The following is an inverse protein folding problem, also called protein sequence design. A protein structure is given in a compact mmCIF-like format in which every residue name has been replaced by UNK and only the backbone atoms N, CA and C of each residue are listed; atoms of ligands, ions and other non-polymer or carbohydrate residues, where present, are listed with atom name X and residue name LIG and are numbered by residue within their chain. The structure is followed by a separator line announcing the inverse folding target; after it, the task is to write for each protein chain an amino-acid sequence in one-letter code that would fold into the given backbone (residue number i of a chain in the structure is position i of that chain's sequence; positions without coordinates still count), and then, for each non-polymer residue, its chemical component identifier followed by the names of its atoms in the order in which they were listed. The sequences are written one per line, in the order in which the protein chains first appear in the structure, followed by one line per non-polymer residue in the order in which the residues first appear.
data_IF_645746706308
#
_entry.id   IF_645746706308
#
_cell.length_a   1.000
_cell.length_b   1.000
_cell.length_c   1.000
_cell.angle_alpha   90.00
_cell.angle_beta   90.00
_cell.angle_gamma   90.00
#
_symmetry.space_group_name_H-M   'P 1'
#
loop_
_entity.id
_entity.type
_entity.pdbx_description
1 polymer ?
#
# COMPACT_ATOMS: atom_id res chain seq x y z
N UNK A 1 -7.02 -31.21 -18.34
CA UNK A 1 -8.76 -30.98 -18.36
C UNK A 1 -8.41 -29.22 -18.14
N UNK A 2 -8.13 -28.10 -19.03
CA UNK A 2 -7.63 -26.85 -18.69
C UNK A 2 -9.24 -26.42 -18.32
N UNK A 3 -9.39 -26.03 -16.93
CA UNK A 3 -10.83 -25.32 -16.72
C UNK A 3 -10.95 -23.96 -17.27
N UNK A 4 -12.08 -23.48 -17.29
CA UNK A 4 -13.11 -22.78 -18.03
C UNK A 4 -12.32 -21.32 -17.52
N UNK A 5 -11.27 -20.44 -18.45
CA UNK A 5 -10.85 -18.63 -17.47
C UNK A 5 -11.66 -18.20 -17.20
N UNK A 6 -12.24 -17.80 -15.85
CA UNK A 6 -12.79 -16.64 -15.67
C UNK A 6 -12.57 -15.59 -16.27
N UNK A 7 -13.73 -14.41 -16.35
CA UNK A 7 -13.10 -12.72 -16.73
C UNK A 7 -13.19 -11.92 -15.28
N UNK A 8 -12.77 -11.19 -14.88
CA UNK A 8 -12.87 -10.28 -14.15
C UNK A 8 -14.17 -9.66 -14.25
N UNK A 9 -14.60 -9.28 -15.30
CA UNK A 9 -15.98 -8.61 -15.02
C UNK A 9 -16.87 -9.73 -14.12
N UNK A 10 -17.00 -10.42 -15.14
CA UNK A 10 -17.63 -12.08 -14.31
C UNK A 10 -17.87 -12.13 -12.61
N UNK A 11 -16.32 -12.07 -12.59
CA UNK A 11 -16.02 -12.29 -11.05
C UNK A 11 -16.81 -11.06 -9.94
N UNK A 12 -16.35 -10.02 -10.62
CA UNK A 12 -16.94 -8.44 -10.14
C UNK A 12 -18.80 -9.11 -10.18
N UNK A 13 -19.20 -9.50 -11.93
CA UNK A 13 -21.30 -9.32 -11.12
C UNK A 13 -21.00 -10.24 -10.04
N UNK A 14 -20.43 -11.50 -9.82
CA UNK A 14 -20.55 -12.25 -8.56
C UNK A 14 -20.64 -11.81 -7.44
N UNK A 15 -19.28 -10.41 -7.02
CA UNK A 15 -19.33 -10.14 -6.04
C UNK A 15 -20.56 -9.16 -5.83
N UNK A 16 -20.91 -7.96 -6.93
CA UNK A 16 -21.77 -7.03 -6.75
C UNK A 16 -23.29 -8.07 -6.29
N UNK A 17 -23.38 -9.03 -6.43
CA UNK A 17 -24.86 -9.78 -6.37
C UNK A 17 -24.30 -10.61 -5.09
N UNK A 18 -23.47 -10.77 -4.78
CA UNK A 18 -22.89 -10.95 -3.11
C UNK A 18 -22.98 -12.76 -2.89
N UNK A 19 -22.81 -13.06 -4.44
CA UNK A 19 -22.57 -14.03 -4.52
C UNK A 19 -21.10 -14.94 -4.96
N UNK A 20 -19.94 -14.13 -5.10
CA UNK A 20 -18.67 -14.41 -4.91
C UNK A 20 -18.34 -15.34 -3.77
N UNK A 21 -17.37 -16.05 -3.71
CA UNK A 21 -16.60 -17.14 -3.15
C UNK A 21 -15.23 -16.42 -2.84
N UNK A 22 -15.17 -15.73 -1.41
CA UNK A 22 -13.96 -14.93 -1.17
C UNK A 22 -13.36 -15.31 0.35
N UNK A 23 -12.04 -15.98 -0.07
CA UNK A 23 -11.33 -16.51 0.78
C UNK A 23 -10.34 -15.73 1.18
N UNK A 24 -9.90 -15.41 2.88
CA UNK A 24 -8.33 -14.98 3.10
C UNK A 24 -7.47 -15.92 3.01
N UNK A 25 -6.03 -15.62 2.82
CA UNK A 25 -4.86 -16.74 3.05
C UNK A 25 -5.34 -17.54 4.54
N UNK A 26 -5.89 -16.97 5.89
CA UNK A 26 -6.08 -17.36 6.67
C UNK A 26 -7.50 -18.77 6.57
N UNK A 27 -7.88 -18.28 5.98
CA UNK A 27 -9.60 -18.99 5.34
C UNK A 27 -9.12 -20.48 4.99
N UNK A 28 -8.32 -20.41 4.07
CA UNK A 28 -7.93 -21.58 3.62
C UNK A 28 -6.98 -22.10 4.00
N UNK A 29 -5.59 -21.65 4.70
CA UNK A 29 -5.13 -22.66 5.65
C UNK A 29 -5.66 -23.48 7.07
N UNK A 30 -6.48 -22.59 7.10
CA UNK A 30 -7.44 -23.30 8.29
C UNK A 30 -8.22 -24.31 7.75
N UNK A 31 -8.69 -24.50 5.96
CA UNK A 31 -8.91 -25.38 5.84
C UNK A 31 -8.65 -26.52 5.56
N UNK A 32 -7.17 -26.11 5.04
CA UNK A 32 -5.65 -26.99 4.57
C UNK A 32 -5.46 -27.89 5.65
N UNK A 33 -5.00 -27.68 7.07
CA UNK A 33 -5.05 -28.35 8.59
C UNK A 33 -6.37 -29.43 8.45
N UNK A 34 -7.90 -28.77 8.50
CA UNK A 34 -8.47 -30.02 8.55
C UNK A 34 -8.69 -30.90 7.92
N UNK A 35 -7.75 -30.71 6.51
CA UNK A 35 -8.02 -31.54 5.18
C UNK A 35 -9.36 -31.69 4.67
N UNK A 36 -9.60 -30.74 4.50
CA UNK A 36 -11.05 -30.37 4.23
C UNK A 36 -11.41 -29.67 2.65
N UNK A 37 -11.38 -31.02 1.70
CA UNK A 37 -11.07 -30.15 0.16
C UNK A 37 -12.22 -29.68 -0.31
N UNK A 38 -13.71 -29.92 0.34
CA UNK A 38 -14.85 -29.82 -0.36
C UNK A 38 -14.88 -28.04 -0.69
N UNK A 39 -14.32 -27.13 0.61
CA UNK A 39 -14.16 -25.75 0.54
C UNK A 39 -13.16 -25.22 -0.25
N UNK A 40 -11.56 -26.14 -1.28
CA UNK A 40 -11.05 -25.67 -2.25
C UNK A 40 -11.51 -26.03 -3.27
N UNK A 41 -12.68 -26.04 -3.32
CA UNK A 41 -13.70 -26.26 -4.87
C UNK A 41 -14.32 -24.67 -5.72
N UNK A 42 -12.78 -23.61 -5.96
CA UNK A 42 -13.48 -22.76 -6.99
C UNK A 42 -13.58 -21.60 -5.95
N UNK A 43 -12.31 -20.61 -5.96
CA UNK A 43 -12.51 -19.53 -5.27
C UNK A 43 -12.84 -18.84 -6.22
N UNK A 44 -13.15 -17.17 -6.05
CA UNK A 44 -13.40 -15.96 -7.16
C UNK A 44 -12.28 -15.56 -6.87
N UNK A 45 -11.92 -15.40 -5.55
CA UNK A 45 -11.13 -14.06 -4.42
C UNK A 45 -10.47 -14.69 -3.63
N UNK A 46 -8.91 -14.81 -3.94
CA UNK A 46 -8.31 -15.20 -2.55
C UNK A 46 -7.51 -14.07 -2.45
N UNK A 47 -7.74 -13.31 -0.89
CA UNK A 47 -7.00 -12.02 -0.15
C UNK A 47 -5.80 -12.32 0.63
N UNK A 48 -4.94 -11.57 -0.28
CA UNK A 48 -3.18 -11.89 -0.04
C UNK A 48 -3.11 -11.00 1.30
N UNK A 49 -2.65 -11.01 2.22
CA UNK A 49 -2.11 -9.87 3.36
C UNK A 49 -0.69 -10.17 4.15
N UNK A 50 0.31 -8.67 3.86
CA UNK A 50 1.33 -8.88 4.05
C UNK A 50 1.53 -7.64 4.81
N UNK A 51 2.81 -7.36 5.69
CA UNK A 51 3.47 -6.22 6.03
C UNK A 51 4.73 -6.19 5.15
N UNK A 52 4.74 -5.04 5.28
CA UNK A 52 6.11 -4.06 3.93
C UNK A 52 6.56 -3.06 4.56
N UNK A 53 7.61 -2.50 4.61
CA UNK A 53 8.39 -1.96 4.97
C UNK A 53 8.47 -0.16 4.27
N UNK A 54 8.06 0.84 5.18
CA UNK A 54 7.70 1.95 4.65
C UNK A 54 8.96 2.76 4.04
N UNK A 55 9.95 2.10 3.64
CA UNK A 55 11.23 2.64 3.21
C UNK A 55 11.29 2.23 1.75
N UNK A 56 11.22 3.40 1.45
CA UNK A 56 11.14 3.43 -0.24
C UNK A 56 9.82 3.97 -0.28
N UNK A 57 9.48 4.56 0.89
CA UNK A 57 8.32 5.56 -0.07
C UNK A 57 8.18 6.88 0.11
N UNK A 58 7.34 7.52 -0.34
CA UNK A 58 7.27 9.04 -0.45
C UNK A 58 6.02 9.74 -0.03
N UNK A 59 5.79 10.72 0.53
CA UNK A 59 4.73 11.45 0.36
C UNK A 59 4.57 12.79 -0.31
N UNK A 60 3.41 13.12 -1.16
CA UNK A 60 3.59 14.39 -2.11
C UNK A 60 2.10 14.94 -1.16
N UNK A 61 2.41 16.28 -0.55
CA UNK A 61 1.51 17.12 0.69
C UNK A 61 1.39 18.49 -0.11
N UNK A 62 0.00 19.10 0.08
CA UNK A 62 -0.30 19.76 -0.45
C UNK A 62 -0.10 21.38 0.89
N UNK A 63 1.22 21.77 1.22
CA UNK A 63 1.37 22.18 2.99
C UNK A 63 1.56 23.76 2.53
N UNK A 64 0.21 24.15 3.85
CA UNK A 64 -0.04 25.54 3.87
C UNK A 64 1.49 26.12 4.64
N UNK A 65 1.44 27.59 4.11
CA UNK A 65 2.71 27.67 4.27
C UNK A 65 2.45 29.48 4.62
N UNK A 66 1.42 30.13 4.05
CA UNK A 66 1.27 31.69 4.26
C UNK A 66 0.03 31.72 3.54
N UNK A 67 -0.13 33.45 4.05
CA UNK A 67 -1.57 33.92 3.71
C UNK A 67 -1.33 34.01 1.93
N UNK A 68 -2.54 34.07 1.06
CA UNK A 68 -2.49 34.49 -0.45
C UNK A 68 -1.39 35.65 -0.65
N UNK A 69 -0.60 35.67 -1.46
CA UNK A 69 0.24 36.70 -2.68
C UNK A 69 1.49 37.06 -1.49
N UNK A 70 1.49 36.12 -0.19
CA UNK A 70 2.94 36.31 0.64
C UNK A 70 4.33 36.28 -0.13
N UNK A 71 4.26 35.17 -0.66
CA UNK A 71 5.35 34.74 -1.49
C UNK A 71 5.13 34.58 -2.84
N UNK A 72 6.21 34.22 -3.97
CA UNK A 72 5.95 34.12 -5.35
C UNK A 72 6.67 32.55 -5.46
N UNK A 73 7.63 31.93 -4.88
CA UNK A 73 8.20 30.90 -5.10
C UNK A 73 9.06 30.33 -3.49
N UNK A 74 9.02 29.08 -3.51
CA UNK A 74 9.87 27.66 -2.44
C UNK A 74 10.91 28.34 -2.84
N UNK A 75 11.99 28.72 -2.36
CA UNK A 75 13.61 27.99 -2.24
C UNK A 75 13.56 26.79 -1.17
N UNK A 76 12.82 26.43 -0.71
CA UNK A 76 13.42 25.48 0.57
C UNK A 76 12.20 25.21 1.48
N UNK A 77 11.68 24.08 2.07
CA UNK A 77 10.54 23.84 3.19
C UNK A 77 11.52 22.63 3.80
N UNK A 78 11.13 22.66 5.22
CA UNK A 78 11.25 21.53 6.35
C UNK A 78 10.06 21.68 6.89
N UNK A 79 9.62 19.85 7.12
CA UNK A 79 8.91 19.38 7.85
C UNK A 79 9.27 18.52 9.06
N UNK A 80 9.16 19.61 10.45
CA UNK A 80 9.74 18.83 11.77
C UNK A 80 11.22 18.67 11.23
N UNK A 81 11.92 19.88 11.12
CA UNK A 81 13.27 19.84 10.03
C UNK A 81 13.78 18.78 9.10
N UNK A 82 12.73 18.06 8.78
CA UNK A 82 12.83 17.39 7.55
C UNK A 82 12.89 17.99 6.31
N UNK A 83 13.74 18.02 5.63
CA UNK A 83 13.81 18.71 4.37
C UNK A 83 12.32 17.53 3.14
N UNK A 84 11.93 19.17 2.68
CA UNK A 84 10.96 18.38 1.80
C UNK A 84 11.11 19.02 0.65
N UNK A 85 11.02 18.70 -0.50
CA UNK A 85 11.01 18.97 -1.94
C UNK A 85 10.19 20.10 -2.71
N UNK A 86 10.26 21.56 -2.52
CA UNK A 86 9.11 21.92 -3.19
C UNK A 86 8.82 21.40 -4.35
N UNK A 87 7.73 21.01 -5.10
CA UNK A 87 7.54 20.90 -6.28
C UNK A 87 7.36 21.86 -7.46
N UNK A 88 7.14 21.88 -8.99
CA UNK A 88 7.15 22.63 -9.83
C UNK A 88 6.14 23.61 -10.03
N UNK A 89 4.55 23.58 -9.61
CA UNK A 89 3.58 23.56 -9.96
C UNK A 89 3.51 25.44 -9.01
N UNK A 90 3.43 26.08 -9.22
CA UNK A 90 3.66 27.62 -9.06
C UNK A 90 2.60 27.67 -7.97
N UNK A 91 1.81 27.20 -7.05
CA UNK A 91 1.60 27.38 -6.23
C UNK A 91 1.28 28.46 -5.12
N UNK A 92 2.56 28.77 -4.98
CA UNK A 92 3.05 29.70 -4.14
C UNK A 92 2.42 30.57 -4.03
N UNK A 93 1.55 31.48 -4.92
CA UNK A 93 0.98 32.45 -4.69
C UNK A 93 -0.73 32.09 -4.05
N UNK A 94 -1.01 31.18 -3.50
CA UNK A 94 -1.99 30.81 -3.05
C UNK A 94 -2.00 30.71 -1.86
N UNK A 95 0.06 30.85 -1.08
CA UNK A 95 0.08 30.13 0.12
C UNK A 95 0.72 28.85 0.69
N UNK A 96 0.14 27.80 -0.95
CA UNK A 96 0.46 26.39 -0.29
C UNK A 96 1.80 26.14 -1.05
N UNK A 97 2.56 25.46 -0.83
CA UNK A 97 3.88 24.43 -1.37
C UNK A 97 3.56 22.53 -1.54
N UNK A 98 3.44 22.23 -3.17
CA UNK A 98 3.36 20.86 -3.63
C UNK A 98 4.52 20.27 -2.69
N UNK A 99 4.91 19.55 -1.90
CA UNK A 99 6.08 19.12 -1.18
C UNK A 99 6.02 17.86 -1.09
N UNK A 100 7.35 17.05 -1.74
CA UNK A 100 7.38 15.79 -1.58
C UNK A 100 8.52 15.26 -0.19
N UNK A 101 8.00 14.61 0.39
CA UNK A 101 8.62 13.85 1.39
C UNK A 101 9.63 12.34 1.37
N UNK A 102 10.18 12.04 2.04
CA UNK A 102 10.82 10.92 1.70
C UNK A 102 11.29 9.83 2.84
N UNK A 103 10.57 8.76 3.38
CA UNK A 103 10.53 7.56 4.50
C UNK A 103 12.30 7.60 4.41
N UNK A 104 13.07 7.58 3.76
CA UNK A 104 14.42 7.53 4.06
C UNK A 104 15.22 8.59 3.98
N UNK A 105 14.51 9.87 4.57
CA UNK A 105 15.31 11.60 4.32
C UNK A 105 15.96 11.36 5.96
N UNK A 106 17.03 12.21 5.90
CA UNK A 106 17.91 12.07 7.08
C UNK A 106 17.80 13.67 7.54
N UNK A 107 18.39 14.35 8.62
CA UNK A 107 18.18 15.06 9.22
C UNK A 107 20.28 15.40 9.33
N UNK A 108 20.20 16.76 9.95
CA UNK A 108 21.94 16.52 9.94
C UNK A 108 21.98 16.01 11.81
N UNK A 109 23.03 15.45 12.11
CA UNK A 109 23.31 15.05 13.90
C UNK A 109 22.33 13.78 13.80
N UNK A 110 21.41 13.19 13.30
CA UNK A 110 20.91 12.28 12.78
C UNK A 110 21.88 11.01 13.36
N UNK A 111 22.02 10.14 14.50
CA UNK A 111 22.90 9.41 14.29
C UNK A 111 22.44 7.62 14.91
N UNK A 112 21.29 7.49 15.37
CA UNK A 112 20.85 6.18 15.58
C UNK A 112 18.78 6.51 15.90
N UNK A 113 18.54 4.96 15.84
CA UNK A 113 16.83 5.32 16.02
C UNK A 113 16.04 5.44 14.67
N UNK A 114 15.07 5.12 15.00
CA UNK A 114 13.83 5.67 13.46
C UNK A 114 14.31 6.87 13.07
N UNK A 115 14.36 6.53 11.21
CA UNK A 115 14.66 7.81 10.53
C UNK A 115 14.03 8.83 10.68
N UNK A 116 14.40 10.47 10.41
CA UNK A 116 13.40 11.40 10.47
C UNK A 116 12.21 11.42 9.32
N UNK A 117 12.35 10.89 8.36
CA UNK A 117 11.30 11.01 7.15
C UNK A 117 10.53 10.07 7.99
N UNK A 118 10.44 8.38 7.98
CA UNK A 118 9.96 7.94 8.56
C UNK A 118 9.14 8.44 9.89
N UNK A 119 9.53 8.98 10.62
CA UNK A 119 9.20 9.46 11.46
C UNK A 119 8.22 10.54 11.14
N UNK A 120 8.40 11.68 10.25
CA UNK A 120 7.28 11.99 9.85
C UNK A 120 6.45 11.97 9.12
N UNK A 121 6.72 11.04 8.48
CA UNK A 121 5.52 9.98 7.54
C UNK A 121 4.69 9.73 8.93
N UNK A 122 5.11 8.97 9.88
CA UNK A 122 4.41 8.49 10.53
C UNK A 122 3.42 9.45 11.52
N UNK A 123 4.06 10.30 12.09
CA UNK A 123 3.13 12.16 12.36
C UNK A 123 2.01 12.22 11.71
N UNK A 124 2.52 12.25 9.91
CA UNK A 124 1.56 12.60 9.33
C UNK A 124 0.27 11.43 9.33
N UNK A 125 0.71 10.52 9.12
CA UNK A 125 -0.55 9.14 9.46
C UNK A 125 -1.56 9.89 11.13
N UNK A 126 -0.56 10.22 11.33
CA UNK A 126 -1.01 10.03 13.10
C UNK A 126 -1.97 11.12 12.92
N UNK A 127 -2.26 12.26 12.25
CA UNK A 127 -2.86 13.21 12.20
C UNK A 127 -2.01 14.14 13.22
N UNK A 128 -0.49 13.97 13.53
CA UNK A 128 0.20 15.31 14.38
C UNK A 128 0.05 16.80 14.13
N UNK A 129 0.39 17.23 14.37
CA UNK A 129 0.63 19.21 13.99
C UNK A 129 2.02 18.93 13.54
N UNK A 130 2.27 19.14 12.41
CA UNK A 130 3.94 19.38 11.61
C UNK A 130 4.00 20.62 12.00
N UNK A 131 5.55 21.21 12.19
CA UNK A 131 5.74 22.38 11.92
C UNK A 131 6.32 22.62 10.47
N UNK A 132 6.19 23.95 9.80
CA UNK A 132 6.79 23.98 8.18
C UNK A 132 7.68 25.38 9.24
N UNK A 133 8.80 25.44 7.88
CA UNK A 133 10.05 26.35 7.72
C UNK A 133 9.68 26.26 6.33
N UNK A 134 10.16 27.43 5.64
CA UNK A 134 10.02 27.49 4.19
C UNK A 134 10.90 28.91 3.80
N UNK A 135 11.82 28.91 3.34
CA UNK A 135 12.30 29.79 2.59
C UNK A 135 11.91 30.38 1.65
N UNK A 136 11.69 31.48 0.98
CA UNK A 136 10.98 31.99 -0.37
C UNK A 136 12.42 32.43 -0.82
N UNK A 137 12.18 32.27 -2.38
CA UNK A 137 13.03 32.91 -2.62
C UNK A 137 13.40 34.67 -3.08
N UNK A 138 12.72 35.06 -2.13
CA UNK A 138 12.79 36.52 -2.38
C UNK A 138 13.77 36.63 -0.80
N UNK A 139 13.88 35.75 0.17
CA UNK A 139 14.50 35.10 1.16
C UNK A 139 14.29 35.94 2.29
N UNK A 140 12.67 35.73 1.96
CA UNK A 140 11.86 35.87 3.55
C UNK A 140 11.82 34.09 4.31
N UNK A 141 11.74 34.23 5.13
CA UNK A 141 11.30 33.18 6.46
C UNK A 141 10.15 33.25 6.56
N UNK A 142 9.07 32.16 6.01
CA UNK A 142 7.70 31.54 6.78
C UNK A 142 7.53 30.62 7.81
N UNK A 143 7.27 30.62 8.94
CA UNK A 143 7.29 29.66 9.84
C UNK A 143 5.39 29.40 10.07
N UNK A 144 4.86 28.32 9.75
CA UNK A 144 3.48 27.79 10.08
C UNK A 144 3.33 26.22 10.52
N UNK A 145 2.18 25.73 10.68
CA UNK A 145 2.07 24.24 11.26
C UNK A 145 0.60 24.05 10.13
N UNK A 146 0.18 22.80 10.19
CA UNK A 146 -0.59 21.92 9.87
C UNK A 146 -0.59 20.17 10.50
N UNK A 147 -2.04 20.18 10.63
CA UNK A 147 -2.08 19.02 10.50
C UNK A 147 -2.91 18.08 9.25
N UNK A 148 -2.71 17.00 8.87
CA UNK A 148 -2.79 16.01 7.65
C UNK A 148 -4.63 16.52 7.33
N UNK A 149 -5.22 16.48 8.08
CA UNK A 149 -6.50 16.58 8.02
C UNK A 149 -6.77 17.76 6.71
N UNK A 150 -6.11 19.14 7.82
CA UNK A 150 -6.41 20.21 6.70
C UNK A 150 -5.42 20.43 5.18
N UNK A 151 -4.86 19.29 4.89
CA UNK A 151 -4.39 19.44 4.22
C UNK A 151 -5.27 19.39 2.84
N UNK A 152 -5.45 20.20 1.67
CA UNK A 152 -6.17 20.05 0.31
C UNK A 152 -5.71 18.74 -0.77
N UNK A 153 -4.25 18.09 -0.10
CA UNK A 153 -3.70 16.97 -1.10
C UNK A 153 -2.63 16.39 -0.22
N UNK A 154 -2.97 14.95 -0.20
CA UNK A 154 -1.90 14.05 0.80
C UNK A 154 -1.93 12.52 0.17
N UNK A 155 -0.55 12.38 -0.72
CA UNK A 155 -0.92 11.08 -1.09
C UNK A 155 0.58 10.06 -0.96
N UNK A 156 0.71 8.94 -0.44
CA UNK A 156 1.45 8.30 -0.78
C UNK A 156 1.78 7.57 -1.61
N UNK A 157 2.91 7.27 -2.12
CA UNK A 157 3.77 6.19 -3.22
C UNK A 157 4.38 5.95 -2.27
N UNK A 158 4.51 4.21 -2.78
CA UNK A 158 5.78 3.43 -2.55
C UNK A 158 6.21 2.73 -3.89
N UNK A 159 7.74 3.25 -3.46
CA UNK A 159 8.37 2.78 -4.77
C UNK A 159 8.80 1.08 -4.85
N UNK A 160 8.55 0.54 -3.58
CA UNK A 160 9.32 -0.72 -3.42
C UNK A 160 8.34 -1.25 -2.49
N UNK A 161 7.06 -2.10 -2.13
CA UNK A 161 6.86 -3.11 -2.08
C UNK A 161 6.92 -4.32 -2.06
N UNK A 162 7.92 -4.82 -0.96
CA UNK A 162 8.19 -6.34 -1.37
C UNK A 162 7.34 -8.02 -0.89
N UNK A 163 6.82 -8.13 -2.05
CA UNK A 163 6.17 -9.71 -1.60
C UNK A 163 6.75 -10.41 -1.11
N UNK A 164 6.66 -11.03 0.04
CA UNK A 164 7.00 -12.13 0.95
C UNK A 164 7.03 -12.93 -0.30
N UNK A 165 9.00 -13.48 -0.09
CA UNK A 165 9.02 -14.91 -0.62
C UNK A 165 8.54 -16.16 0.03
N UNK A 166 7.85 -16.36 0.95
CA UNK A 166 7.02 -17.65 1.12
C UNK A 166 5.72 -17.62 0.42
N UNK A 167 5.33 -16.59 -0.78
CA UNK A 167 4.44 -16.08 -1.64
C UNK A 167 4.71 -16.19 -2.81
N UNK A 168 6.51 -16.32 -3.08
CA UNK A 168 6.94 -16.64 -4.44
C UNK A 168 6.94 -17.94 -4.52
N UNK A 169 6.55 -18.55 -5.40
CA UNK A 169 7.07 -19.66 -6.25
C UNK A 169 7.95 -19.76 -7.03
N UNK A 170 8.81 -20.86 -7.21
CA UNK A 170 10.23 -20.44 -8.22
C UNK A 170 9.94 -20.70 -9.72
N UNK A 171 9.06 -21.53 -9.79
CA UNK A 171 8.78 -22.67 -10.75
C UNK A 171 7.13 -21.86 -11.70
N UNK A 172 6.22 -21.25 -11.07
CA UNK A 172 5.12 -21.00 -11.59
C UNK A 172 4.46 -19.46 -10.94
N UNK A 173 4.41 -18.66 -10.98
CA UNK A 173 4.05 -17.04 -10.14
C UNK A 173 2.55 -16.64 -11.11
N UNK A 174 1.70 -17.47 -11.33
CA UNK A 174 0.31 -17.32 -11.92
C UNK A 174 -0.39 -16.59 -10.91
N UNK A 175 -0.64 -16.60 -10.38
CA UNK A 175 -1.66 -15.75 -9.08
C UNK A 175 -0.69 -14.25 -9.23
N UNK A 176 0.68 -14.09 -9.29
CA UNK A 176 1.01 -12.30 -9.35
C UNK A 176 0.60 -12.24 -10.24
N UNK A 177 0.77 -13.17 -11.64
CA UNK A 177 0.18 -12.28 -13.16
C UNK A 177 -1.09 -12.07 -13.12
N UNK A 178 -2.17 -11.83 -12.09
CA UNK A 178 -2.85 -11.27 -11.97
C UNK A 178 -3.48 -9.89 -11.75
N UNK A 179 -2.09 -9.85 -10.99
CA UNK A 179 -2.06 -8.33 -10.22
C UNK A 179 -1.24 -6.99 -11.39
N UNK A 180 -2.49 -6.39 -11.85
CA UNK A 180 -1.93 -5.64 -13.12
C UNK A 180 -2.02 -3.80 -12.44
N UNK A 181 -1.24 -3.08 -13.31
CA UNK A 181 -1.38 -2.17 -13.26
C UNK A 181 -2.80 -1.57 -12.96
N UNK A 182 -3.34 -0.35 -11.62
CA UNK A 182 -4.64 0.02 -11.15
C UNK A 182 -5.44 -1.45 -10.76
N UNK A 183 -4.69 -2.33 -10.32
CA UNK A 183 -5.17 -3.64 -9.55
C UNK A 183 -5.78 -2.65 -7.91
N UNK A 184 -6.72 -2.79 -7.52
CA UNK A 184 -6.96 -1.90 -6.81
C UNK A 184 -6.44 -3.13 -5.41
N UNK A 185 -6.03 -2.40 -4.33
CA UNK A 185 -5.16 -2.69 -3.08
C UNK A 185 -5.83 -2.08 -1.76
N UNK A 186 -5.33 -2.59 -0.70
CA UNK A 186 -5.42 -1.80 0.61
C UNK A 186 -4.09 -1.42 0.84
N UNK A 187 -3.75 -0.38 1.13
CA UNK A 187 -2.16 0.18 1.55
C UNK A 187 -2.41 1.30 3.05
N UNK A 188 -1.98 0.23 4.08
CA UNK A 188 -2.48 0.41 5.78
C UNK A 188 -3.97 1.10 5.62
N UNK A 189 -4.98 0.49 5.12
CA UNK A 189 -6.36 1.00 5.15
C UNK A 189 -7.28 1.36 3.96
N UNK A 190 -6.18 2.20 3.57
CA UNK A 190 -6.07 2.79 2.59
C UNK A 190 -6.71 2.64 1.24
N UNK A 191 -7.60 2.53 -0.06
CA UNK A 191 -8.04 1.71 -1.04
C UNK A 191 -6.91 2.68 -1.58
N UNK A 192 -6.11 2.11 -2.30
CA UNK A 192 -4.93 2.41 -3.52
C UNK A 192 -4.81 1.66 -4.70
N UNK A 193 -3.83 2.01 -5.34
CA UNK A 193 -4.00 1.43 -6.25
C UNK A 193 -2.13 0.73 -7.15
N UNK A 194 -2.31 -0.89 -7.64
CA UNK A 194 -0.83 -0.91 -8.37
C UNK A 194 0.04 0.21 -9.22
N UNK A 195 0.31 1.12 -9.29
CA UNK A 195 1.01 1.76 -9.96
C UNK A 195 1.75 1.00 -11.47
N UNK A 196 2.77 -0.20 -10.70
CA UNK A 196 3.37 -0.91 -11.68
C UNK A 196 4.30 -1.88 -10.62
N UNK A 197 5.47 -2.49 -11.15
CA UNK A 197 6.60 -3.03 -10.86
C UNK A 197 7.57 -1.99 -9.64
N UNK A 198 7.60 -2.48 -8.41
CA UNK A 198 8.83 -1.82 -7.48
C UNK A 198 10.07 -1.53 -8.38
N UNK A 199 10.60 -0.54 -7.70
CA UNK A 199 12.20 0.05 -9.06
C UNK A 199 12.88 -1.41 -8.18
N UNK A 200 12.94 -1.96 -7.80
CA UNK A 200 14.02 -3.35 -7.03
C UNK A 200 13.12 -4.60 -7.68
N UNK A 201 12.36 -4.45 -8.11
CA UNK A 201 11.51 -6.30 -8.98
C UNK A 201 12.67 -7.08 -9.84
N UNK A 202 12.44 -8.30 -9.75
CA UNK A 202 13.36 -9.53 -10.19
C UNK A 202 13.24 -10.95 -10.30
N UNK A 203 13.57 -11.70 -10.80
CA UNK A 203 13.50 -12.83 -10.98
C UNK A 203 13.32 -13.31 -9.05
N UNK A 204 13.72 -13.21 -8.15
CA UNK A 204 13.89 -13.96 -6.97
C UNK A 204 13.26 -13.29 -6.04
N UNK A 205 13.19 -11.81 -6.35
CA UNK A 205 12.41 -10.75 -5.72
C UNK A 205 11.53 -9.95 -6.18
N UNK A 206 10.31 -10.18 -5.73
CA UNK A 206 8.95 -9.32 -6.01
C UNK A 206 8.81 -8.42 -5.70
N UNK A 207 8.33 -6.81 -5.96
CA UNK A 207 7.84 -5.49 -5.81
C UNK A 207 7.15 -5.29 -6.22
N UNK A 208 6.40 -4.32 -5.70
CA UNK A 208 5.51 -3.50 -6.17
C UNK A 208 5.49 -1.78 -6.24
N UNK A 209 5.30 -0.96 -7.14
CA UNK A 209 5.10 0.64 -6.50
C UNK A 209 3.67 0.87 -6.12
N UNK A 210 3.10 1.35 -5.28
CA UNK A 210 1.77 1.40 -4.42
C UNK A 210 1.19 3.00 -5.37
N UNK A 211 0.14 3.28 -4.88
CA UNK A 211 -0.05 4.68 -4.53
C UNK A 211 -1.24 4.88 -3.71
N UNK A 212 -1.54 5.43 -2.87
CA UNK A 212 -2.82 5.32 -1.83
C UNK A 212 -2.86 7.07 -1.28
N UNK A 213 -4.25 7.31 -0.97
CA UNK A 213 -4.49 8.54 -0.38
C UNK A 213 -4.20 8.61 1.42
N UNK A 214 -3.45 9.12 2.00
CA UNK A 214 -3.10 9.13 3.41
C UNK A 214 -4.33 9.53 4.36
N UNK A 215 -5.07 10.36 3.99
CA UNK A 215 -6.42 10.19 5.17
C UNK A 215 -7.12 9.69 5.46
N UNK A 216 -7.20 8.29 4.43
CA UNK A 216 -7.68 7.20 4.76
C UNK A 216 -7.33 6.09 4.99
N UNK A 217 -5.45 6.33 5.44
CA UNK A 217 -5.01 5.77 6.08
C UNK A 217 -5.28 4.88 7.47
N UNK A 218 -5.13 3.86 8.02
CA UNK A 218 -5.08 3.76 10.15
C UNK A 218 -4.25 3.88 10.22
N UNK A 219 -3.69 4.69 11.00
CA UNK A 219 -2.09 4.91 11.89
C UNK A 219 -2.18 3.87 13.17
N UNK A 220 -3.17 2.91 13.45
CA UNK A 220 -3.46 2.23 15.21
C UNK A 220 -2.55 0.52 14.13
N UNK A 221 -2.66 1.03 12.93
CA UNK A 221 -2.54 -0.56 12.54
C UNK A 221 -0.78 -0.79 12.01
N UNK A 222 -0.04 0.53 11.98
CA UNK A 222 1.10 0.74 12.09
C UNK A 222 2.40 -0.34 12.89
N UNK A 223 2.80 -0.56 12.46
CA UNK A 223 4.13 -1.67 13.71
C UNK A 223 5.22 -0.70 13.07
N UNK A 224 5.96 -0.86 14.25
CA UNK A 224 7.38 -0.48 14.53
C UNK A 224 8.41 -1.38 14.97
N UNK A 225 8.90 -2.00 14.22
CA UNK A 225 10.06 -3.23 14.58
C UNK A 225 11.40 -2.88 14.22
N UNK A 226 12.60 -2.82 14.80
CA UNK A 226 14.00 -2.80 14.59
C UNK A 226 14.37 -1.74 13.67
N UNK A 227 13.87 -0.16 14.21
CA UNK A 227 13.57 1.35 13.86
C UNK A 227 13.33 1.18 12.39
N UNK A 228 12.40 0.48 11.72
CA UNK A 228 11.80 -0.03 10.77
C UNK A 228 10.43 0.35 10.90
N UNK A 229 9.45 1.18 10.02
CA UNK A 229 8.06 1.10 10.07
C UNK A 229 7.59 0.23 9.08
N UNK A 230 6.31 -0.61 9.44
CA UNK A 230 5.63 -1.11 8.63
C UNK A 230 4.42 -0.97 8.32
N UNK A 231 3.87 -0.93 7.10
CA UNK A 231 2.57 -1.04 6.29
C UNK A 231 1.97 -2.32 6.04
N UNK A 232 0.80 -1.91 7.01
CA UNK A 232 -0.04 -3.50 6.32
C UNK A 232 -0.17 -3.48 4.84
N UNK A 233 -0.49 -4.59 3.91
CA UNK A 233 -0.67 -4.36 2.88
C UNK A 233 -1.57 -5.47 2.35
N UNK A 234 -2.85 -5.25 1.58
CA UNK A 234 -4.03 -6.28 1.04
C UNK A 234 -3.98 -6.29 -0.12
N UNK A 235 -4.13 -7.56 -1.01
CA UNK A 235 -4.18 -7.73 -2.33
C UNK A 235 -5.36 -8.73 -2.54
N UNK A 236 -6.71 -8.42 -3.26
CA UNK A 236 -7.14 -9.29 -4.00
C UNK A 236 -6.89 -9.86 -4.90
N UNK A 237 -6.33 -11.00 -5.07
CA UNK A 237 -6.21 -12.15 -6.14
C UNK A 237 -7.47 -12.77 -6.78
N UNK A 238 -7.42 -12.49 -8.43
CA UNK A 238 -8.73 -12.96 -8.42
C UNK A 238 -8.29 -14.24 -9.49
N UNK A 239 -8.85 -15.65 -8.72
CA UNK A 239 -8.62 -16.79 -9.46
C UNK A 239 -9.07 -16.98 -10.59
N UNK A 240 -8.97 -16.37 -11.55
CA UNK A 240 -9.13 -16.61 -12.93
C UNK A 240 -9.10 -18.01 -13.52
N UNK A 241 -8.35 -18.72 -13.43
CA UNK A 241 -8.08 -20.28 -14.01
C UNK A 241 -7.43 -21.58 -12.66
N UNK A 242 -7.31 -22.04 -13.33
CA UNK A 242 -6.61 -23.83 -12.56
C UNK A 242 -5.06 -23.27 -12.00
N UNK A 243 -4.51 -22.57 -13.00
CA UNK A 243 -2.81 -21.96 -13.09
C UNK A 243 -2.66 -21.23 -11.90
N UNK A 244 -3.33 -20.08 -11.51
CA UNK A 244 -3.90 -19.31 -10.30
C UNK A 244 -4.11 -19.74 -9.35
N UNK A 245 -4.60 -20.94 -9.38
CA UNK A 245 -5.51 -21.38 -8.29
C UNK A 245 -4.44 -22.20 -7.54
N UNK A 246 -3.90 -23.28 -8.24
CA UNK A 246 -3.02 -24.33 -7.83
C UNK A 246 -1.98 -23.35 -7.86
N UNK A 247 -1.48 -22.51 -8.20
CA UNK A 247 -0.11 -21.39 -7.73
C UNK A 247 -0.28 -20.75 -6.13
N UNK A 248 -1.19 -20.31 -6.18
CA UNK A 248 -1.41 -20.18 -4.70
C UNK A 248 -1.85 -21.12 -3.04
N UNK A 249 -2.50 -22.49 -4.05
CA UNK A 249 -2.77 -23.65 -2.87
C UNK A 249 -0.78 -23.90 -2.90
N UNK A 250 0.17 -23.89 -3.94
CA UNK A 250 1.37 -24.68 -3.51
C UNK A 250 2.03 -23.74 -2.26
N UNK A 251 2.02 -22.58 -2.38
CA UNK A 251 2.96 -21.63 -1.57
C UNK A 251 2.00 -21.81 -0.44
N UNK A 252 0.98 -21.77 0.09
CA UNK A 252 -0.42 -22.08 1.56
C UNK A 252 -0.21 -23.30 1.68
N UNK A 253 0.58 -24.41 0.76
CA UNK A 253 0.87 -25.66 1.23
C UNK A 253 2.18 -25.96 2.27
N UNK A 254 3.19 -24.56 1.27
CA UNK A 254 4.41 -24.80 2.31
C UNK A 254 4.28 -23.83 3.49
N UNK A 255 3.25 -23.50 3.71
CA UNK A 255 2.94 -22.73 5.39
C UNK A 255 1.83 -23.89 6.20
N UNK A 256 1.99 -23.63 7.33
CA UNK A 256 1.87 -24.58 8.49
C UNK A 256 0.55 -22.92 9.34
N UNK A 257 -0.69 -23.25 9.17
CA UNK A 257 -1.58 -22.48 10.21
C UNK A 257 -0.75 -22.23 11.57
N UNK A 258 -0.59 -23.24 12.14
CA UNK A 258 -0.14 -22.92 13.59
C UNK A 258 1.35 -22.01 13.44
N UNK A 259 1.61 -21.95 12.36
CA UNK A 259 2.78 -20.54 12.49
C UNK A 259 2.21 -19.60 11.45
N UNK A 260 1.33 -18.98 11.54
CA UNK A 260 0.49 -18.10 10.95
C UNK A 260 0.60 -16.82 11.20
N UNK A 261 1.20 -16.54 12.46
CA UNK A 261 1.84 -15.40 12.96
C UNK A 261 3.33 -15.09 12.54
N UNK A 262 3.96 -16.26 12.10
CA UNK A 262 4.99 -15.72 11.58
C UNK A 262 4.69 -15.36 10.17
N UNK A 263 4.31 -15.50 9.26
CA UNK A 263 3.85 -14.90 7.95
C UNK A 263 3.25 -13.69 8.11
N UNK A 264 1.52 -13.54 8.77
CA UNK A 264 0.95 -12.27 8.93
C UNK A 264 0.74 -12.37 10.60
N UNK A 265 0.97 -10.63 10.75
CA UNK A 265 0.70 -10.03 12.17
C UNK A 265 -1.16 -10.04 12.15
N UNK A 266 -1.57 -9.60 13.16
CA UNK A 266 -3.02 -9.55 13.41
C UNK A 266 -3.42 -8.36 12.91
N UNK A 267 -2.94 -7.32 12.50
CA UNK A 267 -3.39 -6.34 11.78
C UNK A 267 -3.89 -6.56 10.15
N UNK A 268 -2.78 -6.92 9.35
CA UNK A 268 -2.93 -7.67 8.03
C UNK A 268 -3.89 -8.39 7.89
N UNK A 269 -4.34 -9.73 9.28
CA UNK A 269 -4.91 -10.60 9.07
C UNK A 269 -6.33 -9.98 9.22
N UNK A 270 -6.87 -9.12 10.22
CA UNK A 270 -7.74 -8.29 10.35
C UNK A 270 -8.15 -7.43 9.27
N UNK A 271 -6.90 -6.74 8.22
CA UNK A 271 -7.54 -5.94 7.43
C UNK A 271 -8.13 -6.71 6.11
N UNK A 272 -7.20 -8.06 5.73
CA UNK A 272 -7.91 -8.92 4.67
C UNK A 272 -9.67 -9.57 4.95
N UNK A 273 -9.66 -9.81 6.55
CA UNK A 273 -10.92 -10.18 6.77
C UNK A 273 -11.67 -8.69 6.12
N UNK A 274 -11.84 -7.63 6.54
CA UNK A 274 -12.44 -6.12 6.32
C UNK A 274 -12.67 -6.20 4.82
N UNK A 275 -11.30 -6.40 3.77
CA UNK A 275 -11.69 -6.13 2.68
C UNK A 275 -12.82 -7.59 2.00
N UNK A 276 -12.63 -8.59 2.37
CA UNK A 276 -13.48 -10.10 2.28
C UNK A 276 -15.01 -9.78 2.82
N UNK A 277 -15.13 -8.76 3.76
CA UNK A 277 -16.32 -8.83 3.85
C UNK A 277 -17.09 -6.95 2.97
N UNK A 278 -16.43 -6.51 2.42
CA UNK A 278 -16.58 -5.39 2.07
C UNK A 278 -16.73 -6.24 0.38
N UNK A 279 -15.98 -7.29 -0.28
CA UNK A 279 -16.49 -7.84 -1.42
C UNK A 279 -18.02 -8.55 -1.53
N UNK A 280 -18.39 -9.04 -0.03
CA UNK A 280 -19.20 -10.09 0.30
C UNK A 280 -20.13 -8.87 0.14
N UNK A 281 -20.48 -8.35 0.66
CA UNK A 281 -21.27 -6.52 0.74
C UNK A 281 -21.59 -6.07 -0.91
N UNK A 282 -20.83 -6.53 -1.87
CA UNK A 282 -20.54 -5.83 -3.08
C UNK A 282 -19.82 -4.51 -3.03
N UNK A 283 -19.32 -3.65 -2.44
CA UNK A 283 -18.78 -2.69 -1.86
C UNK A 283 -17.32 -2.55 -2.32
N UNK A 284 -16.80 -3.48 -2.44
CA UNK A 284 -15.40 -3.65 -3.15
C UNK A 284 -15.37 -4.75 -4.22
N UNK A 285 -14.93 -3.99 -5.72
CA UNK A 285 -14.82 -4.26 -6.59
C UNK A 285 -13.21 -4.29 -7.00
N UNK A 286 -13.07 -6.23 -8.46
CA UNK A 286 -11.23 -5.65 -8.69
C UNK A 286 -11.54 -4.78 -9.75
N UNK A 287 -10.28 -4.55 -10.25
CA UNK A 287 -10.19 -3.46 -11.49
C UNK A 287 -9.86 -4.53 -12.88
N UNK A 288 -10.86 -4.18 -14.01
CA UNK A 288 -11.08 -5.13 -15.12
C UNK A 288 -9.71 -4.40 -16.16
N UNK A 289 -8.87 -4.47 -15.80
CA UNK A 289 -7.59 -3.57 -16.64
C UNK A 289 -6.29 -4.86 -16.90
N UNK A 290 -7.17 -6.20 -17.49
CA UNK A 290 -6.47 -7.20 -17.76
C UNK A 290 -5.23 -6.88 -18.76
N UNK A 291 -5.09 -5.60 -19.72
CA UNK A 291 -4.23 -4.95 -20.52
C UNK A 291 -3.26 -4.43 -20.32
N UNK A 292 -2.58 -4.38 -18.96
CA UNK A 292 -1.38 -3.75 -18.10
C UNK A 292 -0.68 -4.59 -17.16
N UNK A 293 -0.29 -5.60 -17.71
CA UNK A 293 0.14 -7.12 -16.91
C UNK A 293 1.56 -6.03 -16.53
N UNK A 294 2.16 -6.35 -15.27
CA UNK A 294 3.12 -6.23 -14.47
C UNK A 294 3.87 -7.24 -15.04
N UNK A 295 5.65 -6.55 -15.37
CA UNK A 295 6.68 -7.39 -15.73
C UNK A 295 7.14 -7.97 -14.82
N UNK A 296 6.70 -9.04 -14.40
CA UNK A 296 7.14 -10.25 -13.04
C UNK A 296 8.70 -10.62 -13.23
#
# INVERSE_FOLDING_TARGET
MTGSRKRVSEINERILAGKASVYTEEDLLKHLEKNDDSVLRHADVVIMSFSSSISGAAAMLLVPVAGRGSFTRAKSIRLDGVPGYPGPAPNERLGIVDSQVFADQRVDNWSNGLLPGKKLLTDVLENREIQVECLSQEEDDYRSSFVTRELEYARMVTYNTFIPHTRINETSNSHLKTICVGSKILLNGSVGIVVGAGTRNGFRKKSLSLSAELYEMNPSIITVENDDVKLSIVIPIPVIDDLVWNDLLNYLRAMKYSDISHYMNVNDLNMARWMKDQMKQGRFKLNDSSNFPISW
#
